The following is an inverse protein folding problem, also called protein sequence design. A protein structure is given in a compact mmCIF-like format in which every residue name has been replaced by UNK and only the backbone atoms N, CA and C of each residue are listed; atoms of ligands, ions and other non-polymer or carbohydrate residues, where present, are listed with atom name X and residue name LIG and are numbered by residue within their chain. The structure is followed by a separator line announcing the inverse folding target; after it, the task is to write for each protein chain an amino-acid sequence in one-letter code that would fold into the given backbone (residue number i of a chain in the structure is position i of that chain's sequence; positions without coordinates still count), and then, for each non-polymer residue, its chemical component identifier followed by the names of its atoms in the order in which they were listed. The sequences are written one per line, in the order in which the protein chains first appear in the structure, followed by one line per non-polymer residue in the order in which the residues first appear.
data_IF_508257961925
#
_entry.id   IF_508257961925
#
_cell.length_a   1.000
_cell.length_b   1.000
_cell.length_c   1.000
_cell.angle_alpha   90.00
_cell.angle_beta   90.00
_cell.angle_gamma   90.00
#
_symmetry.space_group_name_H-M   'P 1'
#
loop_
_entity.id
_entity.type
_entity.pdbx_description
1 polymer ?
#
# COMPACT_ATOMS: atom_id res chain seq x y z
N UNK A 1 1.05 7.11 -24.35
CA UNK A 1 0.96 7.46 -22.92
C UNK A 1 -0.51 8.24 -22.81
N UNK A 2 -1.29 7.63 -21.79
CA UNK A 2 -2.55 8.27 -21.56
C UNK A 2 -2.61 9.80 -21.23
N UNK A 3 -3.28 10.55 -21.80
CA UNK A 3 -3.63 12.12 -21.66
C UNK A 3 -4.64 11.84 -20.78
N UNK A 4 -5.37 13.16 -20.38
CA UNK A 4 -6.12 13.73 -19.51
C UNK A 4 -7.45 13.40 -19.64
N UNK A 5 -8.19 13.40 -20.66
CA UNK A 5 -9.18 12.91 -20.99
C UNK A 5 -9.66 11.57 -21.17
N UNK A 6 -8.75 10.58 -21.55
CA UNK A 6 -8.84 9.29 -21.78
C UNK A 6 -7.98 8.87 -20.32
N UNK A 7 -7.44 9.48 -19.45
CA UNK A 7 -7.75 8.62 -18.08
C UNK A 7 -8.40 9.22 -17.49
N UNK A 8 -9.42 10.51 -17.74
CA UNK A 8 -10.84 10.92 -16.99
C UNK A 8 -11.66 9.49 -17.36
N UNK A 9 -12.05 9.21 -18.24
CA UNK A 9 -12.93 8.30 -18.91
C UNK A 9 -12.53 7.30 -18.01
N UNK A 10 -11.49 6.55 -17.84
CA UNK A 10 -11.23 5.48 -16.82
C UNK A 10 -11.41 5.89 -15.27
N UNK A 11 -10.94 6.97 -14.91
CA UNK A 11 -11.29 7.46 -13.63
C UNK A 11 -12.75 7.03 -13.61
N UNK A 12 -13.45 7.62 -14.27
CA UNK A 12 -14.86 7.34 -13.78
C UNK A 12 -15.41 5.98 -13.81
N UNK A 13 -14.61 5.23 -14.78
CA UNK A 13 -15.30 3.91 -15.18
C UNK A 13 -14.36 3.13 -13.88
N UNK A 14 -13.41 3.47 -12.77
CA UNK A 14 -13.24 2.88 -11.53
C UNK A 14 -14.08 2.63 -10.65
N UNK A 15 -15.60 3.77 -10.53
CA UNK A 15 -16.30 3.76 -9.52
C UNK A 15 -17.89 2.95 -10.60
N UNK A 16 -18.67 2.66 -9.77
CA UNK A 16 -19.84 2.29 -10.22
C UNK A 16 -20.77 3.53 -10.88
N UNK A 17 -21.21 3.56 -12.25
CA UNK A 17 -21.96 4.21 -13.04
C UNK A 17 -22.61 5.37 -11.33
N UNK A 18 -22.44 6.92 -11.87
CA UNK A 18 -23.07 7.50 -10.81
C UNK A 18 -22.59 7.88 -9.65
N UNK A 19 -21.78 7.28 -8.95
CA UNK A 19 -21.52 7.07 -7.65
C UNK A 19 -20.36 8.09 -7.72
N UNK A 20 -19.67 8.84 -8.83
CA UNK A 20 -18.69 9.67 -8.47
C UNK A 20 -18.49 10.92 -9.14
N UNK A 21 -17.88 12.19 -8.52
CA UNK A 21 -17.63 13.01 -9.03
C UNK A 21 -16.51 13.63 -9.14
N UNK A 22 -15.39 14.00 -10.19
CA UNK A 22 -14.13 13.93 -10.09
C UNK A 22 -14.00 15.97 -10.37
N UNK A 23 -13.19 15.70 -9.49
CA UNK A 23 -12.56 17.24 -9.96
C UNK A 23 -12.04 17.65 -10.92
N UNK A 24 -11.26 18.73 -10.94
CA UNK A 24 -9.96 18.90 -11.82
C UNK A 24 -8.34 18.24 -11.68
N UNK A 25 -8.15 17.61 -12.65
CA UNK A 25 -6.85 16.63 -12.52
C UNK A 25 -5.88 17.15 -12.33
N UNK A 26 -4.96 16.37 -11.22
CA UNK A 26 -3.11 17.54 -11.15
C UNK A 26 -2.63 16.08 -11.37
N UNK A 27 -1.98 16.67 -12.63
CA UNK A 27 -0.59 15.24 -12.91
C UNK A 27 0.24 15.15 -12.24
N UNK A 28 0.64 14.06 -12.04
CA UNK A 28 1.66 13.29 -11.83
C UNK A 28 2.71 12.62 -12.85
N UNK A 29 4.10 12.42 -11.80
CA UNK A 29 4.69 11.75 -12.99
C UNK A 29 4.41 10.62 -13.81
N UNK A 30 3.68 9.76 -13.18
CA UNK A 30 3.64 8.55 -13.28
C UNK A 30 2.43 8.15 -13.55
N UNK A 31 1.22 9.09 -13.19
CA UNK A 31 -0.25 9.29 -13.09
C UNK A 31 -0.94 10.62 -13.41
N UNK A 32 -2.18 10.30 -13.77
CA UNK A 32 -3.16 11.64 -13.44
C UNK A 32 -3.87 11.27 -12.43
N UNK A 33 -4.08 12.06 -11.21
CA UNK A 33 -4.78 12.54 -10.24
C UNK A 33 -6.00 12.83 -10.47
N UNK A 34 -6.96 12.39 -9.54
CA UNK A 34 -8.33 13.36 -9.80
C UNK A 34 -9.49 13.29 -8.19
N UNK A 35 -9.15 14.21 -7.85
CA UNK A 35 -9.93 14.03 -6.32
C UNK A 35 -11.41 13.75 -6.62
N UNK A 36 -11.81 13.44 -6.01
CA UNK A 36 -13.72 13.00 -5.81
C UNK A 36 -14.74 13.30 -4.86
N UNK A 37 -15.21 13.18 -5.17
CA UNK A 37 -16.53 13.09 -4.29
C UNK A 37 -17.54 11.85 -4.84
N UNK A 38 -17.44 10.46 -3.72
CA UNK A 38 -18.02 9.34 -3.74
C UNK A 38 -19.29 9.39 -3.26
N UNK A 39 -20.72 9.10 -4.11
CA UNK A 39 -21.69 8.39 -3.39
C UNK A 39 -22.09 7.41 -2.24
N UNK A 40 -21.37 6.66 -1.71
CA UNK A 40 -21.03 5.90 -0.99
C UNK A 40 -20.64 5.67 0.62
N UNK A 41 -20.89 4.48 1.25
CA UNK A 41 -20.25 4.44 2.77
C UNK A 41 -18.41 4.54 2.48
N UNK A 42 -18.20 4.00 1.56
CA UNK A 42 -16.37 3.78 1.14
C UNK A 42 -16.00 5.36 0.60
N UNK A 43 -14.88 5.78 1.56
CA UNK A 43 -14.33 6.93 1.86
C UNK A 43 -13.19 7.24 0.86
N UNK A 44 -13.92 7.01 -0.55
CA UNK A 44 -12.42 7.09 -1.77
C UNK A 44 -13.03 9.12 -1.41
N UNK A 45 -11.14 9.73 -1.23
CA UNK A 45 -11.06 10.99 -2.21
C UNK A 45 -10.97 11.36 -3.03
N UNK A 46 -10.11 10.59 -3.65
CA UNK A 46 -9.64 10.49 -5.52
C UNK A 46 -9.51 9.38 -6.19
N UNK A 47 -9.02 8.89 -7.37
CA UNK A 47 -8.36 8.19 -8.44
C UNK A 47 -7.15 8.39 -9.08
N UNK A 48 -6.29 7.88 -9.02
CA UNK A 48 -4.97 7.96 -9.82
C UNK A 48 -5.22 7.07 -10.87
N UNK A 49 -4.69 7.60 -12.17
CA UNK A 49 -4.70 6.80 -13.53
C UNK A 49 -3.35 6.82 -14.06
N UNK A 50 -2.61 5.12 -13.77
CA UNK A 50 -1.39 5.01 -14.30
C UNK A 50 -1.18 5.55 -15.89
N UNK A 51 -0.06 6.41 -16.21
CA UNK A 51 0.19 6.95 -17.59
C UNK A 51 0.54 6.43 -18.59
N UNK A 52 1.07 4.86 -18.38
CA UNK A 52 1.59 4.00 -19.32
C UNK A 52 0.76 2.84 -19.41
N UNK A 53 -0.18 2.35 -18.34
CA UNK A 53 -0.79 0.97 -17.99
C UNK A 53 -2.36 1.50 -18.24
N UNK A 54 -2.65 2.64 -17.81
CA UNK A 54 -4.36 2.98 -17.47
C UNK A 54 -4.93 2.33 -16.25
N UNK A 55 -3.98 1.47 -15.79
CA UNK A 55 -4.30 0.97 -14.15
C UNK A 55 -4.81 1.80 -13.53
N UNK A 56 -6.09 1.68 -12.62
CA UNK A 56 -6.63 2.68 -11.89
C UNK A 56 -6.01 2.42 -10.02
N UNK A 57 -6.19 3.16 -9.27
CA UNK A 57 -5.71 2.99 -8.24
C UNK A 57 -6.62 4.42 -7.35
N UNK A 58 -8.46 3.54 -6.53
CA UNK A 58 -8.59 4.41 -5.85
C UNK A 58 -8.17 5.18 -4.38
N UNK A 59 -7.99 6.24 -4.33
CA UNK A 59 -7.20 6.96 -3.29
C UNK A 59 -8.37 6.97 -2.02
N UNK A 60 -7.84 5.97 -0.82
CA UNK A 60 -8.90 5.64 0.07
C UNK A 60 -8.81 7.40 1.06
N UNK A 61 -9.57 7.51 1.82
CA UNK A 61 -9.91 8.55 2.91
C UNK A 61 -8.90 8.24 4.03
N UNK A 62 -7.77 9.32 4.83
CA UNK A 62 -7.16 8.62 5.99
C UNK A 62 -6.08 8.05 5.65
N UNK A 63 -5.52 7.64 4.74
CA UNK A 63 -4.42 7.39 3.92
C UNK A 63 -3.38 7.99 3.80
N UNK A 64 -2.23 7.79 3.89
CA UNK A 64 -1.05 8.91 3.51
C UNK A 64 -0.96 9.65 1.88
N UNK A 65 -1.66 8.43 1.04
CA UNK A 65 -1.57 8.68 -0.57
C UNK A 65 -2.96 10.24 -0.41
N UNK A 66 -3.66 9.75 0.59
CA UNK A 66 -4.93 10.80 0.14
C UNK A 66 -4.60 12.32 0.59
N UNK A 67 -3.55 12.51 1.37
CA UNK A 67 -2.74 14.29 1.93
C UNK A 67 -1.88 14.40 0.52
N UNK A 68 -0.71 13.29 0.68
CA UNK A 68 0.29 13.34 -0.88
C UNK A 68 0.32 12.36 -1.55
N UNK A 69 -0.61 12.79 -3.01
CA UNK A 69 -0.32 11.57 -3.57
C UNK A 69 0.73 11.29 -5.01
N UNK A 70 1.76 12.32 -4.11
CA UNK A 70 3.07 12.49 -5.17
C UNK A 70 3.77 11.08 -4.42
N UNK A 71 3.25 10.63 -3.52
CA UNK A 71 3.71 9.30 -3.07
C UNK A 71 3.79 8.13 -3.97
N UNK A 72 2.37 8.19 -5.02
CA UNK A 72 2.52 7.17 -5.95
C UNK A 72 3.88 7.25 -7.31
N UNK A 73 4.68 8.37 -7.44
CA UNK A 73 5.47 8.51 -8.35
C UNK A 73 6.91 7.68 -7.32
N UNK A 74 6.66 7.49 -6.37
CA UNK A 74 7.44 6.24 -5.29
C UNK A 74 7.57 5.33 -5.41
N UNK A 75 6.13 4.70 -5.69
CA UNK A 75 6.02 3.17 -6.17
C UNK A 75 5.23 2.98 -5.24
N UNK A 76 4.29 3.65 -4.40
CA UNK A 76 3.23 3.11 -3.85
C UNK A 76 1.77 2.98 -4.29
N UNK A 77 1.83 2.40 -5.49
CA UNK A 77 0.99 2.37 -6.88
C UNK A 77 -0.39 1.35 -6.34
N UNK A 78 -0.36 0.66 -5.15
CA UNK A 78 -1.34 -0.54 -4.92
C UNK A 78 -2.20 -0.55 -3.89
N UNK A 79 -3.12 -1.48 -3.54
CA UNK A 79 -3.75 -1.33 -1.94
C UNK A 79 -3.32 -1.98 -1.40
N UNK A 80 -2.91 -3.09 -2.10
CA UNK A 80 -1.56 -4.36 -0.96
C UNK A 80 -0.17 -4.32 -1.76
N UNK A 81 0.54 -4.62 -0.42
CA UNK A 81 2.29 -4.56 -1.52
C UNK A 81 2.96 -5.60 -0.56
N UNK A 82 3.75 -6.18 -1.02
CA UNK A 82 4.83 -6.97 -0.66
C UNK A 82 6.06 -5.84 -0.33
N UNK A 83 5.97 -5.58 0.36
CA UNK A 83 7.36 -4.88 1.44
C UNK A 83 8.99 -5.62 1.28
N UNK A 84 9.75 -5.58 0.35
CA UNK A 84 11.16 -6.05 0.24
C UNK A 84 12.32 -5.48 1.06
N UNK A 85 13.05 -5.71 2.84
CA UNK A 85 13.72 -4.67 3.13
C UNK A 85 15.06 -5.72 2.75
N UNK A 86 15.52 -4.56 2.33
CA UNK A 86 16.44 -4.84 0.98
C UNK A 86 18.23 -5.04 1.84
N UNK A 87 18.26 -3.70 2.86
CA UNK A 87 19.31 -3.53 4.09
C UNK A 87 18.69 -2.78 5.19
N UNK A 88 19.91 -2.70 6.26
CA UNK A 88 19.44 -2.35 7.53
C UNK A 88 20.24 -1.54 7.82
N UNK A 89 19.64 -0.21 8.20
CA UNK A 89 20.96 1.09 8.69
C UNK A 89 20.82 1.01 10.28
N UNK A 90 19.33 0.70 10.77
CA UNK A 90 19.28 0.36 12.32
C UNK A 90 18.15 -0.13 12.58
N UNK A 91 18.97 -1.50 13.13
CA UNK A 91 17.67 -2.62 13.42
C UNK A 91 16.75 -2.48 14.62
N UNK A 92 17.20 -1.68 15.57
CA UNK A 92 16.20 -1.17 16.60
C UNK A 92 14.85 -0.27 15.70
N UNK A 93 15.13 0.70 15.12
CA UNK A 93 14.21 1.63 14.48
C UNK A 93 12.98 0.79 13.42
N UNK A 94 14.74 -0.14 12.70
CA UNK A 94 13.44 -0.72 11.88
C UNK A 94 13.02 -2.22 12.06
N UNK A 95 13.07 -3.19 13.29
CA UNK A 95 11.77 -3.27 14.11
C UNK A 95 11.10 -2.40 14.37
N UNK A 96 11.13 -1.04 15.34
CA UNK A 96 9.71 -0.67 15.45
C UNK A 96 8.97 -0.36 14.58
N UNK A 97 9.30 0.25 13.54
CA UNK A 97 8.26 0.41 11.88
C UNK A 97 8.05 -0.96 11.87
N UNK A 98 8.66 -2.06 11.35
CA UNK A 98 7.79 -3.26 11.32
C UNK A 98 6.68 -3.93 12.16
N UNK A 99 6.79 -4.04 13.37
CA UNK A 99 6.01 -3.60 14.34
C UNK A 99 4.84 -3.37 14.18
N UNK A 100 5.02 -1.63 13.73
CA UNK A 100 3.86 -0.56 13.08
C UNK A 100 3.24 -0.77 12.35
N UNK A 101 3.67 -1.88 11.14
CA UNK A 101 3.18 -1.83 10.26
C UNK A 101 1.98 -2.87 10.24
N UNK A 102 2.09 -3.56 11.67
CA UNK A 102 1.43 -4.65 12.03
C UNK A 102 0.75 -5.80 11.07
N UNK A 103 1.83 -6.17 10.72
CA UNK A 103 2.12 -7.55 9.44
C UNK A 103 1.62 -8.80 10.59
N UNK A 104 0.53 -9.41 9.69
CA UNK A 104 -0.22 -10.52 10.71
C UNK A 104 0.85 -11.35 9.81
N UNK A 105 0.72 -13.04 10.41
CA UNK A 105 1.00 -14.24 10.40
C UNK A 105 -0.31 -15.13 10.63
N UNK A 106 -0.27 -16.38 10.12
CA UNK A 106 -1.36 -17.31 10.05
C UNK A 106 -0.56 -18.31 11.22
N UNK A 107 -1.20 -18.68 12.52
CA UNK A 107 -0.87 -19.70 13.06
C UNK A 107 -1.87 -20.89 12.55
N UNK A 108 -1.52 -22.06 12.51
CA UNK A 108 -1.83 -23.00 12.16
C UNK A 108 -1.62 -24.18 13.10
N UNK A 109 -2.95 -24.76 13.64
CA UNK A 109 -3.02 -25.77 15.03
C UNK A 109 -3.73 -26.92 14.76
N UNK A 110 -3.65 -28.02 15.37
CA UNK A 110 -5.06 -28.87 15.39
C UNK A 110 -5.15 -29.27 16.43
N UNK A 111 -6.48 -29.16 17.02
CA UNK A 111 -7.24 -29.10 18.36
C UNK A 111 -8.83 -29.88 18.49
N UNK A 112 -8.80 -31.00 18.92
CA UNK A 112 -10.59 -31.45 19.24
C UNK A 112 -10.96 -31.58 17.72
N UNK A 113 -9.90 -32.78 16.80
CA UNK A 113 -10.27 -33.07 15.68
C UNK A 113 -10.74 -32.10 14.63
N UNK A 114 -9.96 -31.12 14.74
CA UNK A 114 -10.43 -29.87 13.87
C UNK A 114 -9.07 -28.83 13.66
N UNK A 115 -8.62 -28.62 12.23
CA UNK A 115 -7.17 -27.69 12.11
C UNK A 115 -7.70 -26.51 12.15
N UNK A 116 -7.63 -25.51 13.09
CA UNK A 116 -7.07 -23.68 13.24
C UNK A 116 -6.52 -23.32 12.65
N UNK A 117 -6.68 -22.12 12.11
CA UNK A 117 -5.73 -21.24 11.24
C UNK A 117 -6.50 -19.62 11.62
N UNK A 118 -5.38 -18.94 12.98
CA UNK A 118 -5.66 -17.68 13.73
C UNK A 118 -4.44 -16.83 13.35
N UNK A 119 -5.44 -15.58 12.40
CA UNK A 119 -4.12 -14.38 12.68
C UNK A 119 -4.08 -13.72 13.39
N UNK A 120 -2.58 -13.09 13.48
CA UNK A 120 -2.03 -12.60 14.72
C UNK A 120 -1.27 -11.71 14.13
N UNK A 121 -0.77 -10.86 14.70
CA UNK A 121 0.05 -9.55 14.63
C UNK A 121 1.69 -10.73 14.77
N UNK A 122 2.64 -10.64 14.06
CA UNK A 122 4.36 -10.28 13.80
C UNK A 122 4.57 -10.13 15.70
N UNK A 123 5.00 -11.03 16.60
CA UNK A 123 5.80 -10.72 17.63
C UNK A 123 7.41 -10.21 17.01
N UNK A 124 8.03 -9.10 17.78
CA UNK A 124 9.46 -8.79 17.96
C UNK A 124 10.08 -9.87 17.82
N UNK A 125 10.16 -10.79 18.28
CA UNK A 125 11.41 -11.65 18.16
C UNK A 125 11.20 -12.71 16.69
N UNK A 126 9.83 -12.77 16.34
CA UNK A 126 9.40 -13.47 14.98
C UNK A 126 10.10 -11.99 13.76
N UNK A 127 9.61 -10.53 14.22
CA UNK A 127 10.53 -9.84 13.35
C UNK A 127 11.76 -9.30 12.80
N UNK A 128 12.48 -9.92 14.02
CA UNK A 128 14.03 -9.71 14.62
C UNK A 128 14.38 -10.92 13.81
N UNK A 129 14.04 -12.39 13.68
CA UNK A 129 14.27 -13.57 13.23
C UNK A 129 14.16 -13.39 11.79
N UNK A 130 13.13 -12.84 11.07
CA UNK A 130 12.86 -12.60 9.75
C UNK A 130 14.18 -11.63 9.22
N UNK A 131 14.09 -10.20 9.47
CA UNK A 131 15.09 -9.16 9.41
C UNK A 131 16.60 -9.58 9.52
N UNK A 132 17.07 -10.87 10.01
CA UNK A 132 18.19 -11.84 10.32
C UNK A 132 18.28 -11.91 8.95
N UNK A 133 17.39 -12.26 8.47
CA UNK A 133 17.36 -13.16 6.67
C UNK A 133 17.00 -12.49 5.37
N UNK A 134 18.40 -11.10 4.94
CA UNK A 134 17.78 -10.18 4.30
C UNK A 134 18.12 -11.10 2.58
N UNK A 135 17.24 -10.54 1.55
CA UNK A 135 16.23 -9.55 1.39
C UNK A 135 14.67 -10.37 2.60
N UNK A 136 14.26 -9.31 3.32
CA UNK A 136 13.29 -9.65 3.96
C UNK A 136 11.88 -9.67 3.42
N UNK A 137 10.96 -10.42 3.48
CA UNK A 137 9.40 -9.67 2.43
C UNK A 137 8.82 -10.01 3.70
N UNK A 138 7.93 -8.64 3.29
CA UNK A 138 7.04 -8.77 4.78
C UNK A 138 5.09 -8.34 3.72
N UNK A 139 4.22 -9.17 3.72
CA UNK A 139 3.00 -8.99 3.34
C UNK A 139 2.20 -8.12 3.69
N UNK A 140 1.16 -7.23 3.39
CA UNK A 140 0.16 -6.49 3.83
C UNK A 140 -0.56 -5.53 3.06
N UNK A 141 -1.17 -4.66 4.26
CA UNK A 141 -2.23 -3.87 3.59
C UNK A 141 -1.40 -2.29 4.41
N UNK A 142 0.21 -2.13 3.81
CA UNK A 142 0.44 -0.96 3.90
C UNK A 142 0.47 0.35 3.81
N UNK A 143 -0.80 0.41 2.80
CA UNK A 143 -1.26 1.96 2.39
C UNK A 143 -1.60 2.86 3.47
N UNK A 144 -1.75 2.36 4.70
CA UNK A 144 -2.62 3.27 6.13
C UNK A 144 -1.02 3.33 6.92
N UNK A 145 0.31 3.11 5.98
CA UNK A 145 1.55 3.16 7.07
C UNK A 145 2.54 3.66 6.12
N UNK A 146 2.45 4.21 4.69
CA UNK A 146 3.17 4.62 3.60
C UNK A 146 4.35 6.19 4.43
N UNK A 147 3.25 6.78 5.72
CA UNK A 147 4.22 7.59 6.46
C UNK A 147 5.45 7.03 6.44
N UNK A 148 5.27 5.84 7.54
CA UNK A 148 5.94 5.24 8.76
C UNK A 148 7.53 4.65 7.65
N UNK A 149 6.85 4.21 6.33
CA UNK A 149 7.73 3.82 5.70
C UNK A 149 8.93 4.67 4.62
N UNK A 150 8.33 6.32 4.75
CA UNK A 150 8.59 7.28 4.11
C UNK A 150 9.94 7.89 4.97
N UNK A 151 9.31 8.34 6.31
CA UNK A 151 10.21 8.12 7.25
C UNK A 151 11.09 7.58 7.90
N UNK A 152 11.23 6.05 7.34
CA UNK A 152 12.14 4.93 8.04
C UNK A 152 12.74 4.87 6.33
N UNK A 153 12.64 5.36 5.45
CA UNK A 153 13.36 5.92 4.64
C UNK A 153 14.64 7.11 4.40
N UNK A 154 13.95 8.11 5.18
CA UNK A 154 14.40 9.42 4.89
C UNK A 154 15.29 9.44 6.24
N UNK A 155 15.11 8.77 7.04
CA UNK A 155 16.30 8.20 8.77
C UNK A 155 17.19 7.78 8.42
N UNK A 156 17.19 6.55 6.72
CA UNK A 156 18.39 5.40 6.70
C UNK A 156 18.28 4.66 7.29
N UNK A 157 16.91 4.21 8.06
CA UNK A 157 16.90 2.63 9.27
C UNK A 157 16.93 1.36 8.41
N UNK A 158 15.98 1.57 7.12
CA UNK A 158 16.43 0.54 5.96
C UNK A 158 16.37 0.75 4.72
N UNK A 159 16.34 0.12 3.82
CA UNK A 159 16.78 0.48 2.72
C UNK A 159 15.16 -0.30 2.20
N UNK A 160 14.43 -0.84 1.27
CA UNK A 160 13.31 -1.35 0.84
C UNK A 160 12.83 -1.07 -0.45
N UNK A 161 12.12 -1.89 -0.88
CA UNK A 161 11.26 -1.72 -1.95
C UNK A 161 9.75 -2.36 -1.88
N UNK A 162 8.64 -1.93 -2.82
CA UNK A 162 7.34 -1.95 -2.25
C UNK A 162 6.74 -2.74 -3.81
N UNK A 163 6.31 -3.53 -4.00
CA UNK A 163 5.62 -4.26 -5.19
C UNK A 163 4.43 -4.69 -5.12
N UNK A 164 3.43 -5.06 -6.03
CA UNK A 164 2.32 -5.44 -5.74
C UNK A 164 2.35 -6.56 -4.73
N UNK A 165 1.56 -6.82 -3.97
CA UNK A 165 0.98 -7.87 -3.25
C UNK A 165 0.17 -8.98 -4.08
N UNK A 166 0.31 -10.06 -4.76
CA UNK A 166 -0.45 -10.83 -6.01
C UNK A 166 -0.73 -12.06 -5.13
N UNK A 167 -1.06 -12.41 -3.58
CA UNK A 167 -1.73 -13.37 -3.29
C UNK A 167 -0.47 -14.93 -3.16
N UNK A 168 -0.82 -15.44 -2.70
CA UNK A 168 -0.78 -17.30 -3.11
C UNK A 168 -1.83 -17.98 -3.62
N UNK A 169 -1.62 -18.13 -5.04
CA UNK A 169 -2.72 -18.68 -5.67
C UNK A 169 -2.62 -20.01 -5.17
#
# INVERSE_FOLDING_TARGET
MIDEPQARELAIAAFDAQQVVLGGARELSDGWFFPSVTKGPDLFTGVIVNKQTGRTLRVRAHTPLDNDPTLYDRGYQYDSYDLVVLSIGDLEQTVRVVMALHVVTVDTYYKNDRVYRVGRALTEAEVRERLSKLPCVLSGAFMFHIDKLERAREAGWMSYKVFEYRGKD
#
